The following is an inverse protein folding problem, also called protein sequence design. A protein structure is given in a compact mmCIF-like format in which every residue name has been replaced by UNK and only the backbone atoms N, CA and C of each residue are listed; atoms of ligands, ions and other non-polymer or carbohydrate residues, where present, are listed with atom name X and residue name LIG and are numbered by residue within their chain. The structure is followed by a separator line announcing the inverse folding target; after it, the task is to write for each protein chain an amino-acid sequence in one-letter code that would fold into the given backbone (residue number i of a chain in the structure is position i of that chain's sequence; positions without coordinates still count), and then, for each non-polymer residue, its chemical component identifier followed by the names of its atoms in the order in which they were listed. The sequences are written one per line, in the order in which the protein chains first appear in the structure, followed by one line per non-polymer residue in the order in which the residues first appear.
data_IF_067708467623
#
_entry.id   IF_067708467623
#
_cell.length_a   1.000
_cell.length_b   1.000
_cell.length_c   1.000
_cell.angle_alpha   90.00
_cell.angle_beta   90.00
_cell.angle_gamma   90.00
#
_symmetry.space_group_name_H-M   'P 1'
#
loop_
_entity.id
_entity.type
_entity.pdbx_description
1 polymer ?
#
# COMPACT_ATOMS: atom_id res chain seq x y z
N UNK A 1 -5.55 12.56 -10.93
CA UNK A 1 -5.88 11.97 -9.80
C UNK A 1 -6.55 10.20 -10.43
N UNK A 2 -6.07 9.73 -9.96
CA UNK A 2 -6.97 8.04 -10.59
C UNK A 2 -7.71 7.58 -9.24
N UNK A 3 -8.29 6.74 -9.91
CA UNK A 3 -9.32 5.81 -8.90
C UNK A 3 -8.81 4.62 -8.93
N UNK A 4 -8.15 3.83 -7.66
CA UNK A 4 -7.24 3.17 -7.95
C UNK A 4 -7.83 1.52 -8.32
N UNK A 5 -9.15 1.95 -7.37
CA UNK A 5 -9.84 0.13 -7.78
C UNK A 5 -10.20 0.35 -9.42
N UNK A 6 -10.52 1.00 -9.95
CA UNK A 6 -10.42 1.08 -11.31
C UNK A 6 -9.60 0.64 -12.23
N UNK A 7 -8.44 1.17 -11.79
CA UNK A 7 -7.04 0.63 -12.21
C UNK A 7 -7.48 -0.68 -12.13
N UNK A 8 -7.07 -1.23 -10.74
CA UNK A 8 -6.46 -2.92 -10.60
C UNK A 8 -7.53 -3.50 -11.08
N UNK A 9 -8.95 -3.22 -11.30
CA UNK A 9 -9.89 -4.33 -11.85
C UNK A 9 -9.45 -4.06 -13.21
N UNK A 10 -9.06 -3.32 -13.93
CA UNK A 10 -8.81 -3.27 -15.72
C UNK A 10 -7.78 -3.88 -15.41
N UNK A 11 -6.60 -3.92 -15.18
CA UNK A 11 -5.08 -4.77 -14.68
C UNK A 11 -5.69 -6.14 -14.85
N UNK A 12 -6.80 -6.91 -13.56
CA UNK A 12 -7.08 -7.96 -13.78
C UNK A 12 -7.79 -8.50 -14.82
N UNK A 13 -8.15 -7.51 -15.19
CA UNK A 13 -9.18 -7.92 -16.49
C UNK A 13 -8.18 -8.41 -17.86
N UNK A 14 -7.18 -7.20 -17.96
CA UNK A 14 -5.97 -7.54 -18.61
C UNK A 14 -5.04 -8.83 -18.60
N UNK A 15 -4.89 -8.75 -17.53
CA UNK A 15 -4.36 -10.18 -17.12
C UNK A 15 -5.10 -11.69 -17.44
N UNK A 16 -6.24 -11.93 -16.98
CA UNK A 16 -7.08 -13.00 -17.63
C UNK A 16 -7.35 -12.85 -19.20
N UNK A 17 -7.28 -11.76 -19.69
CA UNK A 17 -7.21 -12.00 -21.65
C UNK A 17 -5.77 -11.87 -21.94
N UNK A 18 -4.58 -12.50 -21.06
CA UNK A 18 -3.53 -13.18 -21.51
C UNK A 18 -2.86 -14.07 -20.71
N UNK A 19 -3.97 -15.16 -20.74
CA UNK A 19 -3.99 -16.07 -19.74
C UNK A 19 -3.46 -16.52 -18.32
N UNK A 20 -3.28 -15.33 -17.53
CA UNK A 20 -3.08 -15.36 -16.40
C UNK A 20 -3.73 -15.69 -15.61
N UNK A 21 -3.67 -16.75 -14.45
CA UNK A 21 -4.46 -17.00 -13.45
C UNK A 21 -4.25 -16.41 -12.28
N UNK A 22 -5.84 -15.80 -11.64
CA UNK A 22 -6.13 -15.34 -11.02
C UNK A 22 -6.56 -15.97 -9.67
N UNK A 23 -6.46 -16.55 -8.38
CA UNK A 23 -6.73 -17.11 -7.63
C UNK A 23 -7.33 -15.41 -6.14
N UNK A 24 -8.56 -15.76 -6.16
CA UNK A 24 -9.43 -14.72 -5.26
C UNK A 24 -9.61 -16.13 -4.32
N UNK A 25 -9.70 -15.41 -2.62
CA UNK A 25 -10.47 -15.95 -1.44
C UNK A 25 -9.40 -17.12 -1.35
N UNK A 26 -8.13 -16.84 -1.40
CA UNK A 26 -6.45 -17.86 -1.93
C UNK A 26 -5.24 -17.24 -1.08
N UNK A 27 -5.96 -17.10 0.34
CA UNK A 27 -4.81 -17.21 1.29
C UNK A 27 -3.38 -18.07 1.52
N UNK A 28 -2.48 -17.65 1.37
CA UNK A 28 -0.98 -17.98 1.34
C UNK A 28 -0.61 -18.26 2.65
N UNK A 29 -0.57 -20.04 3.00
CA UNK A 29 -0.86 -20.57 4.48
C UNK A 29 1.20 -20.61 4.28
N UNK A 30 1.96 -21.02 3.48
CA UNK A 30 3.07 -21.11 3.46
C UNK A 30 4.00 -20.97 1.93
N UNK A 31 4.96 -20.03 2.01
CA UNK A 31 5.78 -20.42 1.16
C UNK A 31 7.45 -21.62 1.22
N UNK A 32 7.15 -22.39 0.61
CA UNK A 32 8.32 -23.38 0.35
C UNK A 32 9.06 -22.98 -0.79
N UNK A 33 10.54 -23.66 -0.77
CA UNK A 33 11.23 -23.70 -2.26
C UNK A 33 10.43 -24.40 -3.13
N UNK A 34 9.92 -23.61 -4.57
CA UNK A 34 9.21 -23.92 -5.78
C UNK A 34 7.77 -24.13 -5.62
N UNK A 35 7.74 -23.82 -4.25
CA UNK A 35 5.91 -24.11 -4.31
C UNK A 35 5.38 -23.37 -3.24
N UNK A 36 4.17 -22.67 -3.51
CA UNK A 36 3.12 -21.58 -2.55
C UNK A 36 1.97 -22.70 -2.14
N UNK A 37 2.06 -22.60 -0.53
CA UNK A 37 0.53 -23.53 0.04
C UNK A 37 -0.48 -22.46 0.26
N UNK A 38 -1.59 -22.52 -0.42
CA UNK A 38 -2.62 -22.33 0.25
C UNK A 38 -4.01 -23.60 0.85
N UNK A 39 -4.94 -22.72 1.25
CA UNK A 39 -5.98 -24.13 2.20
C UNK A 39 -6.71 -24.71 0.78
N UNK A 40 -6.37 -24.37 -0.46
CA UNK A 40 -6.99 -25.15 -1.64
C UNK A 40 -6.00 -26.12 -2.02
N UNK A 41 -5.22 -26.16 -1.82
CA UNK A 41 -3.73 -26.76 -2.74
C UNK A 41 -2.75 -25.85 -2.36
N UNK A 42 -1.65 -26.83 -3.18
CA UNK A 42 -0.31 -26.24 -3.55
C UNK A 42 -0.02 -25.97 -4.76
N UNK A 43 0.66 -24.51 -5.34
CA UNK A 43 0.79 -24.47 -6.59
C UNK A 43 2.68 -24.43 -6.59
N UNK A 44 2.70 -25.58 -7.84
CA UNK A 44 4.25 -25.60 -7.77
C UNK A 44 4.75 -24.13 -9.24
N UNK A 45 6.06 -23.66 -8.84
CA UNK A 45 6.58 -22.82 -9.54
C UNK A 45 7.74 -22.69 -9.87
N UNK A 46 8.77 -22.19 -10.19
CA UNK A 46 9.82 -21.57 -10.36
C UNK A 46 10.44 -20.79 -9.35
N UNK A 47 9.31 -19.30 -9.49
CA UNK A 47 9.80 -17.95 -8.66
C UNK A 47 9.06 -17.45 -8.19
N UNK A 48 8.93 -17.34 -7.07
CA UNK A 48 7.86 -16.91 -6.52
C UNK A 48 8.28 -14.99 -6.12
N UNK A 49 6.91 -14.12 -6.41
CA UNK A 49 7.10 -12.93 -6.08
C UNK A 49 6.06 -12.31 -4.88
N UNK A 50 6.55 -11.57 -3.77
CA UNK A 50 5.52 -11.53 -2.59
C UNK A 50 5.25 -9.79 -2.89
N UNK A 51 3.91 -9.70 -2.71
CA UNK A 51 4.27 -8.38 -3.04
C UNK A 51 2.63 -7.38 -2.47
N UNK A 52 2.70 -7.93 -1.32
CA UNK A 52 1.71 -7.33 -0.25
C UNK A 52 1.54 -5.98 0.18
N UNK A 53 3.00 -5.40 0.63
CA UNK A 53 2.97 -4.16 0.61
C UNK A 53 2.70 -4.10 2.78
N UNK A 54 1.75 -3.48 2.93
CA UNK A 54 1.87 -4.39 4.87
C UNK A 54 1.49 -5.67 5.17
N UNK A 55 2.26 -5.73 6.43
CA UNK A 55 1.89 -6.93 6.74
C UNK A 55 3.08 -7.73 5.46
N UNK A 56 3.76 -7.69 4.59
CA UNK A 56 4.85 -8.40 3.93
C UNK A 56 5.72 -9.18 5.39
N UNK A 57 6.36 -8.49 6.19
CA UNK A 57 6.85 -9.04 6.85
C UNK A 57 6.68 -9.94 7.65
N UNK A 58 4.98 -10.42 7.88
CA UNK A 58 4.61 -11.29 8.41
C UNK A 58 4.57 -12.39 7.32
N UNK A 59 4.51 -11.79 6.07
CA UNK A 59 4.60 -13.61 5.25
C UNK A 59 5.98 -13.81 5.12
N UNK A 60 7.11 -12.51 5.29
CA UNK A 60 8.56 -12.66 5.29
C UNK A 60 9.06 -12.41 6.37
N UNK A 61 9.67 -13.83 7.49
CA UNK A 61 10.01 -13.14 8.50
C UNK A 61 11.52 -12.58 8.48
N UNK A 62 12.07 -12.46 7.34
CA UNK A 62 13.48 -11.56 7.35
C UNK A 62 13.34 -10.41 6.85
N UNK A 63 12.06 -9.79 6.79
CA UNK A 63 11.95 -8.22 6.77
C UNK A 63 11.40 -7.78 8.28
N UNK A 64 11.05 -8.70 9.38
CA UNK A 64 10.82 -8.02 10.79
C UNK A 64 12.18 -7.53 10.85
N UNK A 65 11.78 -5.85 11.51
CA UNK A 65 12.86 -4.94 11.91
C UNK A 65 12.54 -4.39 10.77
N UNK A 66 12.94 -4.53 9.14
CA UNK A 66 13.11 -3.96 7.73
C UNK A 66 12.13 -3.16 7.64
N UNK A 67 10.64 -3.51 7.75
CA UNK A 67 9.47 -2.76 7.37
C UNK A 67 8.70 -2.86 8.57
N UNK A 68 8.03 -2.12 8.93
CA UNK A 68 6.59 -1.99 9.97
C UNK A 68 5.60 -1.16 9.18
N UNK A 69 4.57 -2.16 9.52
CA UNK A 69 3.02 -2.19 9.13
C UNK A 69 2.30 -0.90 10.00
N UNK A 70 2.02 0.39 9.10
CA UNK A 70 0.67 0.54 10.02
C UNK A 70 -0.38 1.06 9.19
N UNK A 71 -1.60 1.11 9.93
CA UNK A 71 -3.36 1.39 9.77
C UNK A 71 -2.71 2.70 9.12
N UNK A 72 -3.37 3.32 8.10
CA UNK A 72 -3.90 4.55 7.76
C UNK A 72 -5.48 4.28 7.93
N UNK A 73 -6.43 5.68 8.10
CA UNK A 73 -7.66 5.41 8.15
C UNK A 73 -8.01 6.73 7.33
N UNK A 74 -9.66 6.24 7.05
CA UNK A 74 -10.31 7.48 6.13
C UNK A 74 -11.79 7.34 6.67
N UNK A 75 -12.25 8.24 5.95
CA UNK A 75 -13.90 8.43 5.82
C UNK A 75 -14.09 8.59 4.08
N UNK A 76 -15.49 8.37 3.61
CA UNK A 76 -16.29 8.84 2.84
C UNK A 76 -17.52 9.78 3.11
N UNK A 77 -17.96 10.70 2.41
CA UNK A 77 -19.33 11.02 2.95
C UNK A 77 -20.40 11.05 1.59
N UNK A 78 -21.21 11.17 1.93
CA UNK A 78 -22.27 11.30 0.71
C UNK A 78 -21.84 12.96 -0.66
N UNK A 79 -22.46 13.29 -1.24
CA UNK A 79 -22.23 14.16 -2.10
C UNK A 79 -22.20 15.46 -1.45
N UNK A 80 -21.04 16.41 -0.86
CA UNK A 80 -20.95 17.50 -0.64
C UNK A 80 -21.02 19.13 -1.44
N UNK A 81 -22.10 19.51 -2.02
CA UNK A 81 -22.01 20.46 -3.46
C UNK A 81 -21.65 21.63 -2.48
N UNK A 82 -21.65 21.70 -1.05
CA UNK A 82 -21.55 23.14 -0.40
C UNK A 82 -20.04 23.46 -0.26
N UNK A 83 -19.04 22.39 -0.60
CA UNK A 83 -17.78 22.85 -1.00
C UNK A 83 -16.92 22.44 -2.47
N UNK A 84 -16.02 23.28 -2.58
CA UNK A 84 -15.62 22.46 -3.96
C UNK A 84 -13.95 22.91 -3.83
N UNK A 85 -14.10 21.16 -4.19
CA UNK A 85 -12.14 21.27 -3.94
C UNK A 85 -11.69 20.71 -5.25
N UNK A 86 -10.63 21.62 -6.27
CA UNK A 86 -11.08 21.10 -7.29
C UNK A 86 -9.51 20.39 -7.70
N UNK A 87 -8.93 20.15 -6.72
CA UNK A 87 -7.39 19.47 -6.69
C UNK A 87 -7.45 18.63 -5.32
N UNK A 88 -7.06 17.28 -5.64
CA UNK A 88 -6.48 16.50 -4.11
C UNK A 88 -5.69 17.34 -3.03
N UNK A 89 -6.08 17.28 -2.32
CA UNK A 89 -5.17 18.02 -1.09
C UNK A 89 -4.26 17.48 -0.16
N UNK A 90 -2.94 17.30 -0.25
CA UNK A 90 -1.96 16.84 1.21
C UNK A 90 -1.69 18.08 1.97
N UNK A 91 -2.01 17.65 3.32
CA UNK A 91 -1.56 18.76 4.32
C UNK A 91 -0.85 18.17 5.53
N UNK A 92 0.03 19.36 6.10
CA UNK A 92 0.77 18.46 7.15
C UNK A 92 1.64 17.26 6.77
N UNK A 93 2.32 17.86 5.51
CA UNK A 93 3.15 16.52 4.83
C UNK A 93 2.55 15.69 4.71
N UNK A 94 1.31 15.19 4.65
CA UNK A 94 0.89 14.11 4.40
C UNK A 94 -0.31 13.59 5.50
N UNK A 95 0.23 14.10 6.58
CA UNK A 95 -0.74 13.66 8.17
C UNK A 95 -2.34 14.01 7.86
N UNK A 96 -2.76 15.19 6.83
CA UNK A 96 -3.82 14.56 6.56
C UNK A 96 -4.11 14.78 4.79
N UNK A 97 -5.38 14.02 4.21
CA UNK A 97 -5.49 14.28 3.15
C UNK A 97 -6.62 14.04 2.47
N UNK A 98 -6.74 14.73 1.85
CA UNK A 98 -8.37 14.89 1.10
C UNK A 98 -8.69 14.71 -0.45
N UNK A 99 -9.66 14.58 -0.90
CA UNK A 99 -10.19 14.90 -2.32
C UNK A 99 -11.73 14.84 -2.52
N UNK A 100 -12.10 15.91 -2.84
CA UNK A 100 -13.48 15.72 -3.69
C UNK A 100 -13.82 14.67 -5.25
N UNK A 101 -14.92 14.17 -5.10
CA UNK A 101 -14.57 12.78 -5.92
C UNK A 101 -15.78 13.70 -6.84
N UNK A 102 -15.86 13.25 -8.10
CA UNK A 102 -16.79 13.37 -9.20
C UNK A 102 -18.25 13.71 -8.97
N UNK A 103 -18.37 12.44 -8.20
CA UNK A 103 -19.88 12.82 -7.75
C UNK A 103 -20.27 13.79 -6.23
N UNK A 104 -19.32 14.46 -6.14
CA UNK A 104 -18.90 15.56 -5.27
C UNK A 104 -18.92 14.72 -3.68
N UNK A 105 -18.91 13.39 -3.43
CA UNK A 105 -18.35 13.07 -2.17
C UNK A 105 -16.96 13.39 -1.77
N UNK A 106 -16.57 13.21 -0.67
CA UNK A 106 -15.39 14.12 -0.09
C UNK A 106 -14.79 12.38 0.58
N UNK A 107 -13.93 12.35 0.15
CA UNK A 107 -12.75 11.27 0.85
C UNK A 107 -11.75 11.97 1.22
N UNK A 108 -11.59 11.68 3.06
CA UNK A 108 -10.77 12.12 4.07
C UNK A 108 -9.63 11.24 4.59
N UNK A 109 -8.51 11.03 5.15
CA UNK A 109 -8.02 10.02 5.47
C UNK A 109 -6.75 11.18 6.54
N UNK A 110 -6.23 10.26 7.28
CA UNK A 110 -4.98 11.11 8.22
C UNK A 110 -5.03 11.04 9.92
N UNK A 111 -4.68 12.02 10.25
CA UNK A 111 -4.71 11.60 12.00
C UNK A 111 -3.96 10.64 12.20
N UNK A 112 -2.80 9.87 11.98
CA UNK A 112 -1.80 8.77 12.10
C UNK A 112 -1.19 9.16 13.46
N UNK A 113 -0.51 10.61 13.26
CA UNK A 113 0.36 10.87 14.40
C UNK A 113 -0.24 11.28 16.08
N UNK A 114 -1.42 11.23 15.79
CA UNK A 114 -2.18 11.55 16.66
C UNK A 114 -2.73 10.14 17.53
N UNK A 115 -2.20 8.95 16.92
CA UNK A 115 -1.89 7.52 17.46
C UNK A 115 -0.93 6.93 17.30
N UNK A 116 0.13 7.07 17.31
CA UNK A 116 1.11 6.41 16.19
C UNK A 116 1.65 5.28 16.98
N UNK A 117 1.42 5.07 18.03
CA UNK A 117 1.74 3.51 18.90
C UNK A 117 0.99 2.51 18.01
N UNK A 118 -0.69 2.96 18.63
CA UNK A 118 -1.90 2.20 18.12
C UNK A 118 -2.11 2.29 16.67
N UNK A 119 -1.35 2.83 15.70
CA UNK A 119 -1.40 2.67 14.45
C UNK A 119 -0.75 1.83 13.67
N UNK A 120 0.71 1.25 14.40
CA UNK A 120 1.12 0.33 13.91
C UNK A 120 0.66 -0.74 14.04
N UNK A 121 0.08 -1.43 12.93
CA UNK A 121 -0.37 -2.38 13.19
C UNK A 121 -1.10 -2.86 12.22
N UNK A 122 -0.99 -4.47 11.48
CA UNK A 122 -2.03 -4.61 10.36
C UNK A 122 -3.56 -4.91 10.56
N UNK A 123 -3.70 -4.76 11.67
CA UNK A 123 -5.49 -4.83 11.88
C UNK A 123 -5.76 -3.40 11.00
N UNK A 124 -7.21 -4.14 10.40
CA UNK A 124 -7.90 -2.97 9.10
C UNK A 124 -9.21 -2.95 9.56
N UNK A 125 -9.19 -2.23 10.92
CA UNK A 125 -10.21 -1.51 11.50
C UNK A 125 -10.32 -0.37 11.75
N UNK A 126 -11.20 0.64 11.30
CA UNK A 126 -11.40 1.62 11.82
C UNK A 126 -11.23 2.06 13.15
N UNK A 127 -10.76 2.74 13.89
CA UNK A 127 -10.52 3.55 15.66
C UNK A 127 -11.58 4.49 15.72
N UNK A 128 -12.37 4.61 17.29
CA UNK A 128 -13.08 5.93 17.11
C UNK A 128 -12.75 6.67 17.24
N UNK A 129 -11.05 6.83 18.26
CA UNK A 129 -9.83 8.16 18.22
C UNK A 129 -9.89 8.43 16.60
N UNK A 130 -9.60 8.07 15.56
CA UNK A 130 -8.97 7.82 14.55
C UNK A 130 -10.42 8.93 14.00
N UNK A 131 -11.51 8.48 13.66
CA UNK A 131 -12.84 8.44 13.20
C UNK A 131 -13.35 9.69 14.01
N UNK A 132 -12.99 10.08 15.18
CA UNK A 132 -13.11 11.54 15.63
C UNK A 132 -12.83 12.49 15.24
N UNK A 133 -11.22 12.57 15.26
CA UNK A 133 -10.80 13.65 14.72
C UNK A 133 -10.98 13.76 13.14
N UNK A 134 -11.20 12.79 12.09
CA UNK A 134 -11.56 13.05 11.02
C UNK A 134 -12.85 14.02 10.87
N UNK A 135 -13.74 13.15 11.26
CA UNK A 135 -14.95 13.66 11.47
C UNK A 135 -15.27 15.25 12.16
N UNK A 136 -14.32 15.94 12.91
CA UNK A 136 -14.31 17.26 13.76
C UNK A 136 -13.29 17.97 12.63
N UNK A 137 -12.55 17.40 11.87
CA UNK A 137 -11.40 18.13 11.01
C UNK A 137 -12.87 18.53 9.56
N UNK A 138 -13.39 17.51 8.84
CA UNK A 138 -14.21 17.48 8.03
C UNK A 138 -15.35 18.42 8.39
N UNK A 139 -15.72 18.54 9.44
CA UNK A 139 -16.90 19.39 9.80
C UNK A 139 -16.59 20.94 9.82
N UNK A 140 -15.20 21.26 11.20
CA UNK A 140 -14.93 22.53 11.58
C UNK A 140 -14.00 23.13 10.69
N UNK A 141 -12.85 22.62 9.80
CA UNK A 141 -11.92 22.61 9.08
C UNK A 141 -12.39 23.03 7.44
N UNK A 142 -12.87 21.71 7.38
CA UNK A 142 -13.43 21.60 5.55
C UNK A 142 -14.81 22.55 5.24
N UNK A 143 -15.70 22.26 6.76
CA UNK A 143 -16.97 23.03 6.63
C UNK A 143 -17.77 21.65 5.53
N UNK A 144 -17.58 20.89 5.84
CA UNK A 144 -18.93 19.96 4.80
C UNK A 144 -19.74 19.50 5.75
N UNK A 145 -20.96 19.71 5.30
CA UNK A 145 -22.21 19.47 6.11
C UNK A 145 -22.64 17.89 5.67
N UNK A 146 -22.24 17.41 4.24
CA UNK A 146 -22.79 15.77 4.20
C UNK A 146 -22.38 14.90 5.55
N UNK A 147 -23.36 13.56 5.45
CA UNK A 147 -23.29 12.47 6.27
C UNK A 147 -21.84 11.90 5.93
N UNK A 148 -21.28 11.40 7.09
CA UNK A 148 -20.46 10.38 6.86
C UNK A 148 -20.89 8.95 6.23
N UNK A 149 -21.05 8.44 5.00
CA UNK A 149 -21.18 6.82 4.54
C UNK A 149 -20.56 5.82 4.60
N UNK A 150 -19.18 5.87 4.92
CA UNK A 150 -17.92 5.18 5.04
C UNK A 150 -17.13 5.47 5.89
N UNK A 151 -16.46 4.62 6.66
CA UNK A 151 -15.01 4.56 7.10
C UNK A 151 -14.75 3.42 6.99
N UNK A 152 -13.31 3.41 6.92
CA UNK A 152 -12.30 2.12 6.62
C UNK A 152 -10.74 2.38 7.24
N UNK A 153 -10.10 1.45 6.68
CA UNK A 153 -8.30 1.35 7.26
C UNK A 153 -8.06 0.14 6.29
N UNK A 154 -6.59 0.75 6.04
CA UNK A 154 -5.84 -0.23 4.84
C UNK A 154 -4.21 -0.35 5.95
N UNK A 155 -3.86 -1.39 5.38
CA UNK A 155 -2.14 -1.30 6.29
C UNK A 155 -1.36 -0.60 4.95
N UNK A 156 -0.60 0.04 5.17
CA UNK A 156 1.25 0.13 4.55
C UNK A 156 2.15 -0.10 4.95
N UNK A 157 2.99 -0.86 4.52
CA UNK A 157 4.25 -1.14 4.91
C UNK A 157 5.13 0.64 4.57
N UNK A 158 6.18 0.62 5.75
CA UNK A 158 7.04 1.59 5.92
C UNK A 158 8.27 1.30 6.17
N UNK A 159 9.56 1.77 6.06
CA UNK A 159 10.70 1.09 5.80
C UNK A 159 11.54 2.57 6.68
N UNK A 160 12.43 2.19 7.67
CA UNK A 160 13.38 3.66 8.13
C UNK A 160 14.05 4.26 6.60
N UNK A 161 14.54 3.88 5.77
CA UNK A 161 14.78 4.06 4.96
C UNK A 161 14.15 5.21 4.06
N UNK A 162 12.72 5.19 4.08
CA UNK A 162 11.97 5.57 2.91
C UNK A 162 12.07 4.80 1.86
N UNK A 163 12.46 3.99 1.45
CA UNK A 163 13.07 3.21 0.35
C UNK A 163 12.21 2.01 -0.09
N UNK A 164 11.59 1.88 -1.04
CA UNK A 164 10.80 0.61 -1.00
C UNK A 164 11.50 -1.13 -1.09
N UNK A 165 10.95 -1.98 -0.29
CA UNK A 165 11.58 -3.32 -0.42
C UNK A 165 11.76 -3.78 -1.82
N UNK A 166 13.29 -4.35 -2.85
CA UNK A 166 12.64 -5.11 -3.85
C UNK A 166 13.88 -5.65 -3.60
N UNK A 167 14.08 -7.07 -3.53
CA UNK A 167 15.35 -8.22 -3.08
C UNK A 167 14.57 -9.83 -3.10
N UNK A 168 15.39 -10.30 -3.56
CA UNK A 168 15.84 -11.79 -3.58
C UNK A 168 15.96 -12.29 -1.82
N UNK A 169 14.49 -12.32 -1.72
CA UNK A 169 15.21 -13.02 0.29
C UNK A 169 15.40 -14.14 0.75
N UNK A 170 15.37 -14.81 -0.29
CA UNK A 170 15.43 -16.40 -0.22
C UNK A 170 15.75 -16.97 -1.67
N UNK A 171 16.67 -17.56 -2.23
CA UNK A 171 17.10 -18.07 -3.86
C UNK A 171 15.23 -18.67 -4.31
N UNK A 172 15.16 -17.79 -5.62
CA UNK A 172 13.71 -17.87 -6.29
C UNK A 172 12.50 -17.47 -5.75
N UNK A 173 12.96 -16.30 -4.47
CA UNK A 173 12.00 -15.76 -3.34
C UNK A 173 11.94 -14.38 -3.18
N UNK A 174 11.31 -13.48 -4.02
CA UNK A 174 11.08 -12.09 -4.01
C UNK A 174 10.34 -11.04 -3.58
N UNK A 175 10.72 -10.13 -2.60
CA UNK A 175 10.05 -9.50 -1.66
C UNK A 175 9.59 -8.13 -2.31
N UNK A 176 8.67 -7.84 -2.05
CA UNK A 176 8.56 -5.92 -3.30
C UNK A 176 7.32 -5.25 -1.60
N UNK A 177 7.66 -4.29 -1.48
CA UNK A 177 6.61 -3.36 -0.58
C UNK A 177 7.29 -3.00 0.21
N UNK A 178 6.60 -2.35 1.72
CA UNK A 178 6.97 -1.14 1.94
C UNK A 178 7.18 -0.01 1.23
N UNK A 179 6.25 0.91 0.47
CA UNK A 179 5.99 1.73 -0.36
C UNK A 179 6.19 2.87 0.61
N UNK A 180 5.77 3.32 1.81
CA UNK A 180 5.72 4.68 2.48
C UNK A 180 4.73 5.32 2.09
N UNK A 181 4.18 4.76 1.66
CA UNK A 181 2.78 5.32 1.00
C UNK A 181 2.30 6.00 -0.54
N UNK A 182 3.34 5.49 -1.23
CA UNK A 182 3.94 5.82 -2.47
C UNK A 182 3.28 4.94 -3.93
N UNK A 183 2.85 3.54 -3.12
CA UNK A 183 2.96 2.47 -4.01
C UNK A 183 1.65 2.42 -5.17
N UNK A 184 1.04 3.51 -5.69
CA UNK A 184 0.68 3.82 -6.86
C UNK A 184 1.47 3.95 -8.17
N UNK A 185 2.58 3.96 -7.52
CA UNK A 185 3.75 4.68 -8.25
C UNK A 185 5.32 3.76 -8.49
N UNK A 186 5.72 3.84 -6.91
CA UNK A 186 6.56 3.33 -6.75
C UNK A 186 6.46 1.72 -6.72
N UNK A 187 4.90 1.31 -6.30
CA UNK A 187 4.94 0.13 -6.10
C UNK A 187 4.20 -0.64 -8.00
N UNK A 188 4.29 0.11 -8.26
CA UNK A 188 4.37 -0.59 -9.75
C UNK A 188 5.46 -0.26 -10.56
N UNK A 189 6.49 0.84 -10.37
CA UNK A 189 7.55 -0.06 -11.21
C UNK A 189 8.63 -0.45 -10.46
N UNK A 190 8.18 -1.25 -8.92
CA UNK A 190 9.13 -2.10 -8.13
C UNK A 190 8.57 -3.34 -8.28
N UNK A 191 7.08 -3.83 -8.69
CA UNK A 191 6.71 -4.38 -9.26
C UNK A 191 7.29 -4.83 -10.44
N UNK A 192 7.44 -3.88 -11.52
CA UNK A 192 8.24 -4.40 -12.67
C UNK A 192 9.41 -4.93 -12.28
N UNK A 193 10.17 -4.21 -11.65
CA UNK A 193 11.48 -4.55 -11.53
C UNK A 193 11.79 -6.06 -11.16
N UNK A 194 11.02 -6.64 -9.99
CA UNK A 194 10.87 -7.73 -9.41
C UNK A 194 10.81 -8.78 -10.83
N UNK A 195 9.59 -8.87 -11.81
CA UNK A 195 9.35 -9.80 -12.69
C UNK A 195 10.02 -9.73 -13.58
N UNK A 196 11.53 -8.74 -13.85
CA UNK A 196 12.24 -8.55 -15.12
C UNK A 196 13.82 -8.97 -14.13
N UNK A 197 13.82 -8.84 -13.14
CA UNK A 197 14.98 -9.68 -12.10
C UNK A 197 14.27 -11.08 -11.79
N UNK A 198 13.14 -11.50 -11.56
CA UNK A 198 12.99 -12.84 -11.04
C UNK A 198 12.81 -13.72 -12.78
N UNK A 199 13.04 -13.17 -13.76
CA UNK A 199 13.12 -13.72 -15.03
C UNK A 199 14.62 -13.25 -15.57
N UNK A 200 15.35 -12.80 -14.52
CA UNK A 200 16.77 -12.67 -15.26
C UNK A 200 17.37 -11.69 -15.90
N UNK A 201 16.69 -10.71 -16.02
CA UNK A 201 16.78 -9.25 -16.66
C UNK A 201 17.03 -8.18 -15.89
N UNK A 202 18.32 -7.73 -16.41
CA UNK A 202 18.56 -6.42 -15.56
C UNK A 202 17.33 -5.59 -15.45
N UNK A 203 17.32 -4.41 -14.61
CA UNK A 203 16.54 -3.75 -13.95
C UNK A 203 16.77 -2.01 -13.39
N UNK A 204 16.94 -0.77 -14.54
CA UNK A 204 17.59 0.26 -14.30
C UNK A 204 16.62 0.55 -13.10
N UNK A 205 15.34 0.25 -12.68
CA UNK A 205 14.90 0.37 -11.31
C UNK A 205 15.63 0.35 -10.35
N UNK A 206 16.17 -1.05 -10.70
CA UNK A 206 16.56 -2.25 -8.68
C UNK A 206 17.72 -1.35 -8.87
N UNK A 207 18.64 -0.94 -10.12
CA UNK A 207 20.17 -0.17 -10.03
C UNK A 207 20.17 0.95 -9.22
N UNK A 208 18.80 1.95 -9.46
CA UNK A 208 18.88 2.98 -9.01
C UNK A 208 17.89 3.28 -7.52
N UNK A 209 17.67 1.74 -6.76
CA UNK A 209 17.31 1.96 -5.50
C UNK A 209 18.69 1.46 -4.77
N UNK A 210 19.20 0.63 -5.17
CA UNK A 210 20.55 -0.04 -4.88
C UNK A 210 21.44 1.21 -4.64
N UNK A 211 21.82 1.97 -5.35
CA UNK A 211 22.47 3.82 -5.52
C UNK A 211 21.96 4.32 -4.64
N UNK A 212 20.63 4.58 -4.19
CA UNK A 212 19.75 5.22 -3.63
C UNK A 212 20.87 5.01 -2.05
N UNK A 213 20.01 3.63 -1.43
CA UNK A 213 20.77 3.01 -0.60
C UNK A 213 21.96 3.28 0.07
N UNK A 214 22.66 3.25 -0.88
CA UNK A 214 24.55 2.98 -0.36
C UNK A 214 24.96 4.99 -0.78
N UNK A 215 23.89 5.68 -1.17
CA UNK A 215 24.31 7.01 -0.56
C UNK A 215 23.64 7.47 0.73
N UNK A 216 22.15 7.03 0.98
CA UNK A 216 21.99 6.91 2.37
C UNK A 216 22.33 6.27 3.49
N UNK A 217 23.45 5.37 2.90
CA UNK A 217 24.01 4.95 4.20
C UNK A 217 25.59 5.60 4.67
N UNK A 218 26.05 6.72 3.75
CA UNK A 218 27.27 7.41 3.61
C UNK A 218 26.49 8.63 4.41
N UNK A 219 25.52 8.86 4.63
CA UNK A 219 25.11 10.01 4.82
C UNK A 219 25.02 9.87 6.35
N UNK A 220 24.70 9.02 6.83
CA UNK A 220 24.41 8.66 8.53
C UNK A 220 25.81 8.52 9.54
N UNK A 221 26.98 8.90 8.34
CA UNK A 221 28.63 8.78 8.91
C UNK A 221 29.10 9.94 8.91
#
# INVERSE_FOLDING_TARGET
VMQPLRRLRAQARRLRQRDALLYEHSPVRRLLPGSVVTEQGVISCDTVIVAVDGGLERVIPELIGRIRTARLQMLGTAPAPEVSFPRPVYWRQGYEYWQQLPDRSIALGGFRDHALEEEWTVENRPTSKIQSLLKQFLRERLKVTAPVTHQWAASVGYTPDGLPVLEEVRARTWAVGGYNGTGNIVGALSARAAARLACGQASPWADALEEARAHAAKADH
#
